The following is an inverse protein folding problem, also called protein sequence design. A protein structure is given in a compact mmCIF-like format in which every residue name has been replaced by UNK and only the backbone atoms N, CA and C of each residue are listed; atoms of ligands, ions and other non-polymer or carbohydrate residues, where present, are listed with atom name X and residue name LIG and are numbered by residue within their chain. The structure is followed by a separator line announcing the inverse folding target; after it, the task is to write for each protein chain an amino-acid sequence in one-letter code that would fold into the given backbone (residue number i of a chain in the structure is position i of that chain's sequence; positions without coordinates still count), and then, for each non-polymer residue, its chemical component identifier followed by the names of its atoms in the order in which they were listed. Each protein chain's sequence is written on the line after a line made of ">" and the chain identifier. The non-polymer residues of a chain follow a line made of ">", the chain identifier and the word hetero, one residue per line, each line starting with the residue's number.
data_IF_791981323342
#
_entry.id   IF_791981323342
#
_cell.length_a   1.000
_cell.length_b   1.000
_cell.length_c   1.000
_cell.angle_alpha   90.00
_cell.angle_beta   90.00
_cell.angle_gamma   90.00
#
_symmetry.space_group_name_H-M   'P 1'
#
loop_
_entity.id
_entity.type
_entity.pdbx_description
1 polymer ?
#
# COMPACT_ATOMS: atom_id res chain seq x y z
N UNK A 1 -0.81 21.99 -7.83
CA UNK A 1 0.12 22.71 -7.82
C UNK A 1 0.87 22.81 -8.61
N UNK A 2 1.59 21.87 -8.96
CA UNK A 2 2.37 22.08 -10.64
C UNK A 2 1.65 22.70 -11.72
N UNK A 3 0.53 22.06 -11.99
CA UNK A 3 -0.02 22.65 -13.50
C UNK A 3 -0.59 23.76 -13.60
N UNK A 4 -1.16 24.41 -12.46
CA UNK A 4 -1.74 25.52 -11.78
C UNK A 4 -0.34 26.48 -12.08
N UNK A 5 1.03 26.54 -10.96
CA UNK A 5 1.61 27.61 -11.12
C UNK A 5 2.72 27.53 -12.07
N UNK A 6 2.59 26.76 -12.65
CA UNK A 6 3.44 26.54 -14.28
C UNK A 6 3.65 28.05 -14.81
N UNK A 7 2.54 28.73 -15.04
CA UNK A 7 3.14 29.73 -15.57
C UNK A 7 3.97 30.86 -14.95
N UNK A 8 3.69 30.87 -13.50
CA UNK A 8 4.00 31.93 -12.35
C UNK A 8 5.28 31.50 -12.11
N UNK A 9 5.85 30.01 -12.06
CA UNK A 9 7.05 29.48 -12.04
C UNK A 9 7.99 29.86 -13.14
N UNK A 10 7.58 29.50 -13.78
CA UNK A 10 8.57 29.37 -15.55
C UNK A 10 8.73 31.15 -15.54
N UNK A 11 7.78 32.16 -15.26
CA UNK A 11 8.15 33.45 -15.52
C UNK A 11 9.20 33.92 -14.36
N UNK A 12 8.85 33.35 -12.96
CA UNK A 12 10.05 33.95 -11.89
C UNK A 12 11.42 33.52 -12.05
N UNK A 13 11.26 32.15 -12.74
CA UNK A 13 12.68 31.50 -13.20
C UNK A 13 13.49 32.49 -14.12
N UNK A 14 12.53 32.61 -14.93
CA UNK A 14 13.09 33.64 -16.59
C UNK A 14 13.92 35.02 -15.89
N UNK A 15 12.90 35.35 -15.28
CA UNK A 15 13.53 36.78 -14.50
C UNK A 15 15.01 36.87 -13.49
N UNK A 16 14.72 35.75 -12.75
CA UNK A 16 15.95 35.32 -11.85
C UNK A 16 16.91 34.73 -12.87
N UNK A 17 17.12 34.29 -13.63
CA UNK A 17 18.31 33.67 -14.58
C UNK A 17 18.59 34.79 -15.32
N UNK A 18 17.94 35.70 -15.74
CA UNK A 18 18.42 36.81 -16.37
C UNK A 18 18.66 38.08 -15.82
N UNK A 19 18.52 38.27 -14.28
CA UNK A 19 18.95 39.51 -13.46
C UNK A 19 20.30 38.31 -12.70
N UNK A 20 20.39 37.07 -12.75
CA UNK A 20 21.91 36.57 -12.46
C UNK A 20 22.96 36.39 -13.81
N UNK A 21 22.20 36.11 -14.97
CA UNK A 21 23.65 35.96 -15.29
C UNK A 21 23.71 37.33 -16.97
N UNK A 22 22.35 38.40 -16.83
CA UNK A 22 22.61 39.08 -18.05
C UNK A 22 23.44 40.35 -17.35
N UNK A 23 24.61 40.40 -17.39
CA UNK A 23 25.48 41.82 -16.88
C UNK A 23 26.00 42.84 -17.88
N UNK A 24 25.54 42.55 -18.89
CA UNK A 24 25.74 43.42 -20.15
C UNK A 24 25.34 44.96 -20.02
N UNK A 25 24.35 45.45 -19.18
CA UNK A 25 23.56 46.46 -18.83
C UNK A 25 23.91 47.10 -17.51
N UNK A 26 24.68 48.18 -17.59
CA UNK A 26 25.27 48.93 -16.04
C UNK A 26 23.65 48.87 -15.16
N UNK A 27 22.81 48.85 -15.69
CA UNK A 27 21.50 49.26 -14.64
C UNK A 27 21.08 47.96 -14.26
N UNK A 28 21.46 46.80 -14.42
CA UNK A 28 20.96 45.53 -14.63
C UNK A 28 22.21 44.86 -13.14
N UNK A 29 23.41 45.26 -13.50
CA UNK A 29 24.65 45.03 -12.62
C UNK A 29 24.83 45.75 -11.67
N UNK A 30 23.92 47.06 -11.19
CA UNK A 30 23.78 48.04 -10.06
C UNK A 30 22.50 47.04 -9.24
N UNK A 31 21.27 46.72 -10.04
CA UNK A 31 20.47 45.81 -9.33
C UNK A 31 20.96 44.38 -8.88
N UNK A 32 21.80 43.30 -9.78
CA UNK A 32 22.50 41.97 -9.21
C UNK A 32 23.47 42.53 -7.68
N UNK A 33 24.02 43.88 -7.81
CA UNK A 33 24.75 43.94 -6.74
C UNK A 33 23.57 44.11 -5.35
N UNK A 34 23.01 44.72 -5.88
CA UNK A 34 21.72 45.04 -4.56
C UNK A 34 20.92 44.34 -3.98
N UNK A 35 21.09 43.19 -4.65
CA UNK A 35 19.75 42.40 -4.53
C UNK A 35 20.19 41.05 -4.01
N UNK A 36 21.70 40.85 -4.61
CA UNK A 36 22.50 39.90 -4.28
C UNK A 36 23.98 39.62 -3.22
N UNK A 37 24.49 40.86 -3.33
CA UNK A 37 25.57 41.07 -2.82
C UNK A 37 25.46 42.23 -1.70
N UNK A 38 24.26 42.84 -1.57
CA UNK A 38 24.25 43.95 0.01
C UNK A 38 24.31 43.54 0.81
N UNK A 39 23.72 41.81 1.53
CA UNK A 39 23.72 41.22 2.53
C UNK A 39 24.52 39.86 2.92
N UNK A 40 24.92 39.61 4.42
CA UNK A 40 25.13 38.35 4.68
C UNK A 40 25.15 37.19 3.99
N UNK A 41 22.88 37.53 3.89
CA UNK A 41 22.76 36.65 3.15
C UNK A 41 21.68 37.32 2.12
N UNK A 42 21.46 36.82 0.87
CA UNK A 42 20.82 37.01 0.09
C UNK A 42 19.35 36.33 0.28
N UNK A 43 18.38 37.27 0.49
CA UNK A 43 17.28 36.82 0.64
C UNK A 43 16.35 36.37 -0.31
N UNK A 44 16.78 37.01 -2.22
CA UNK A 44 16.33 36.62 -3.24
C UNK A 44 16.58 35.71 -3.83
N UNK A 45 18.24 35.52 -3.66
CA UNK A 45 18.90 33.85 -4.03
C UNK A 45 17.78 32.65 -3.55
N UNK A 46 18.36 32.79 -1.80
CA UNK A 46 17.70 31.81 -0.90
C UNK A 46 16.48 31.54 -1.16
N UNK A 47 15.37 32.31 -1.67
CA UNK A 47 13.67 32.57 -2.07
C UNK A 47 13.75 31.62 -3.32
N UNK A 48 14.59 32.00 -3.83
CA UNK A 48 14.46 31.25 -5.72
C UNK A 48 15.32 30.26 -5.77
N UNK A 49 16.32 29.80 -4.91
CA UNK A 49 17.02 28.51 -4.91
C UNK A 49 15.29 27.62 -4.08
N UNK A 50 14.88 28.08 -2.95
CA UNK A 50 14.14 26.77 -2.82
C UNK A 50 12.83 27.01 -3.57
N UNK A 51 12.26 28.20 -4.31
CA UNK A 51 11.24 27.19 -5.09
C UNK A 51 11.80 26.24 -5.83
N UNK A 52 12.69 26.55 -6.66
CA UNK A 52 13.53 26.35 -7.51
C UNK A 52 13.52 24.19 -6.94
N UNK A 53 13.54 23.98 -5.60
CA UNK A 53 14.06 22.82 -4.84
C UNK A 53 12.78 21.96 -4.53
N UNK A 54 11.50 23.16 -4.30
CA UNK A 54 10.77 22.88 -4.28
C UNK A 54 9.69 21.89 -5.46
N UNK A 55 9.86 23.01 -6.94
CA UNK A 55 9.47 21.99 -7.86
C UNK A 55 10.30 20.78 -8.67
N UNK A 56 11.42 20.94 -8.15
CA UNK A 56 12.25 19.68 -8.55
C UNK A 56 11.87 18.53 -7.30
N UNK A 57 11.94 18.60 -6.36
CA UNK A 57 11.39 17.76 -5.26
C UNK A 57 10.04 17.28 -5.68
N UNK A 58 8.67 17.89 -5.84
CA UNK A 58 7.66 17.41 -6.78
C UNK A 58 7.54 16.62 -7.72
N UNK A 59 9.24 16.55 -8.33
CA UNK A 59 8.74 16.35 -9.48
C UNK A 59 8.06 17.01 -10.81
N UNK A 60 7.36 17.97 -10.48
CA UNK A 60 6.71 18.87 -11.32
C UNK A 60 6.90 18.76 -12.88
N UNK A 61 8.31 18.51 -13.15
CA UNK A 61 8.55 18.66 -14.71
C UNK A 61 8.12 17.05 -15.47
N UNK A 62 7.64 16.54 -14.50
CA UNK A 62 6.85 15.37 -14.97
C UNK A 62 5.47 15.60 -15.72
N UNK A 63 4.44 16.68 -15.12
CA UNK A 63 3.54 17.14 -15.59
C UNK A 63 3.34 17.44 -16.91
N UNK A 64 4.62 18.12 -17.78
CA UNK A 64 4.79 18.52 -18.85
C UNK A 64 5.67 17.37 -19.72
N UNK A 65 5.42 18.26 -21.02
CA UNK A 65 6.39 17.51 -22.08
C UNK A 65 7.35 17.72 -22.12
N UNK A 66 8.13 18.67 -21.56
CA UNK A 66 9.28 19.64 -21.85
C UNK A 66 9.75 20.18 -19.98
N UNK A 67 10.98 20.42 -19.34
CA UNK A 67 10.97 21.16 -18.21
C UNK A 67 10.55 22.64 -18.38
N UNK A 68 9.97 22.83 -17.82
CA UNK A 68 9.28 24.35 -17.83
C UNK A 68 10.78 25.44 -17.50
N UNK A 69 10.63 25.74 -18.60
CA UNK A 69 11.44 27.36 -18.77
C UNK A 69 11.25 28.35 -18.60
N UNK A 70 12.05 29.85 -19.11
CA UNK A 70 12.22 30.96 -18.10
C UNK A 70 11.23 31.98 -19.30
N UNK A 71 10.04 31.36 -19.92
CA UNK A 71 9.33 32.14 -20.77
C UNK A 71 7.45 32.29 -20.55
N UNK A 72 7.39 31.04 -19.12
CA UNK A 72 5.94 30.91 -18.96
C UNK A 72 5.39 30.01 -19.99
N UNK A 73 6.04 30.08 -21.10
CA UNK A 73 5.14 28.64 -21.64
C UNK A 73 5.32 27.39 -21.81
N UNK A 74 4.46 26.49 -21.58
CA UNK A 74 4.75 25.37 -21.05
C UNK A 74 3.35 24.62 -21.76
N UNK A 75 3.64 23.02 -22.00
CA UNK A 75 2.48 22.17 -23.20
C UNK A 75 2.64 20.46 -21.18
N UNK A 76 1.45 20.72 -21.55
CA UNK A 76 0.78 20.13 -20.52
C UNK A 76 0.95 18.26 -21.14
N UNK A 77 1.59 17.42 -20.51
CA UNK A 77 2.06 15.93 -21.04
C UNK A 77 0.65 15.36 -21.51
N UNK A 78 0.38 14.92 -22.54
CA UNK A 78 -1.08 14.13 -22.82
C UNK A 78 -1.41 13.37 -21.40
N UNK A 79 -0.94 12.22 -21.14
CA UNK A 79 -0.74 11.75 -19.83
C UNK A 79 -1.68 12.62 -18.96
N UNK A 80 -0.72 13.30 -18.42
CA UNK A 80 -1.13 14.50 -17.26
C UNK A 80 -3.11 14.73 -17.87
N UNK A 81 -3.35 15.20 -19.02
CA UNK A 81 -4.92 15.85 -19.54
C UNK A 81 -5.52 14.31 -19.29
N UNK A 82 -5.24 13.23 -19.82
CA UNK A 82 -5.67 11.81 -19.61
C UNK A 82 -6.43 11.84 -18.11
N UNK A 83 -5.30 11.90 -17.30
CA UNK A 83 -5.25 11.85 -15.69
C UNK A 83 -6.21 12.38 -15.55
N UNK A 84 -6.25 13.82 -15.86
CA UNK A 84 -7.21 15.11 -15.43
C UNK A 84 -8.82 14.82 -15.99
N UNK A 85 -8.84 14.32 -17.04
CA UNK A 85 -10.03 13.75 -17.20
C UNK A 85 -10.92 12.59 -16.69
N UNK A 86 -9.93 11.50 -16.55
CA UNK A 86 -10.90 10.48 -15.39
C UNK A 86 -10.92 10.61 -14.18
N UNK A 87 -10.13 11.73 -13.67
CA UNK A 87 -10.32 12.47 -12.49
C UNK A 87 -11.85 13.05 -12.63
N UNK A 88 -11.38 14.04 -13.24
CA UNK A 88 -13.05 14.97 -13.52
C UNK A 88 -14.27 14.25 -13.49
N UNK A 89 -13.77 12.92 -14.38
CA UNK A 89 -15.46 12.06 -14.42
C UNK A 89 -15.48 10.98 -13.36
N UNK A 90 -14.62 10.86 -12.62
CA UNK A 90 -14.31 10.25 -11.22
C UNK A 90 -15.00 11.37 -10.07
N UNK A 91 -14.51 12.38 -9.91
CA UNK A 91 -15.12 13.35 -9.22
C UNK A 91 -16.72 13.59 -9.44
N UNK A 92 -16.98 13.81 -10.68
CA UNK A 92 -18.72 14.21 -11.24
C UNK A 92 -19.65 12.91 -10.87
N UNK A 93 -18.78 11.50 -10.26
CA UNK A 93 -19.51 10.32 -10.58
C UNK A 93 -20.08 10.40 -9.26
N UNK A 94 -18.76 10.85 -8.13
CA UNK A 94 -19.18 11.19 -6.70
C UNK A 94 -20.26 11.95 -6.00
N UNK A 95 -19.90 13.36 -6.40
CA UNK A 95 -20.65 14.71 -6.63
C UNK A 95 -22.48 14.37 -6.94
N UNK A 96 -22.79 13.30 -8.35
CA UNK A 96 -23.74 12.54 -8.41
C UNK A 96 -24.31 11.75 -7.49
N UNK A 97 -23.04 10.78 -7.00
CA UNK A 97 -24.17 9.93 -6.36
C UNK A 97 -24.25 10.43 -4.82
N UNK A 98 -23.79 11.53 -4.11
CA UNK A 98 -24.27 12.20 -3.19
C UNK A 98 -25.29 12.61 -3.02
N UNK A 99 -25.33 13.86 -4.18
CA UNK A 99 -26.64 14.33 -4.52
C UNK A 99 -28.33 13.46 -4.42
N UNK A 100 -27.42 12.10 -5.40
CA UNK A 100 -28.98 11.28 -5.63
C UNK A 100 -28.96 10.18 -3.66
N UNK A 101 -28.26 10.15 -3.54
CA UNK A 101 -28.42 8.88 -2.00
C UNK A 101 -27.82 9.35 -1.13
N UNK A 102 -28.53 9.78 -0.13
CA UNK A 102 -28.09 9.83 1.38
C UNK A 102 -27.28 8.61 2.15
N UNK A 103 -27.52 7.21 1.30
CA UNK A 103 -26.77 6.05 1.75
C UNK A 103 -25.46 5.92 1.30
N UNK A 104 -23.88 6.14 1.90
CA UNK A 104 -22.82 6.01 1.43
C UNK A 104 -22.46 4.81 0.67
N UNK A 105 -23.39 3.45 0.81
CA UNK A 105 -22.86 2.21 0.18
C UNK A 105 -23.09 2.02 -1.41
N UNK A 106 -23.91 3.21 -1.94
CA UNK A 106 -24.27 3.43 -3.18
C UNK A 106 -23.30 3.90 -4.48
N UNK A 107 -22.64 4.86 -3.31
CA UNK A 107 -21.36 5.23 -4.69
C UNK A 107 -20.81 4.57 -4.68
N UNK A 108 -19.89 3.39 -3.35
CA UNK A 108 -18.85 2.18 -4.14
C UNK A 108 -19.31 1.56 -5.57
N UNK A 109 -20.87 0.99 -5.79
CA UNK A 109 -21.34 0.63 -6.50
C UNK A 109 -21.96 0.81 -7.83
N UNK A 110 -22.25 2.48 -7.95
CA UNK A 110 -22.03 3.22 -8.74
C UNK A 110 -20.64 3.93 -9.76
N UNK A 111 -20.03 4.44 -8.60
CA UNK A 111 -18.10 4.79 -8.95
C UNK A 111 -17.25 3.89 -8.97
N UNK A 112 -17.77 2.60 -9.09
CA UNK A 112 -17.31 1.58 -9.89
C UNK A 112 -16.11 1.30 -10.46
N UNK A 113 -16.73 1.82 -11.79
CA UNK A 113 -15.84 1.74 -13.17
C UNK A 113 -15.26 3.36 -13.14
N UNK A 114 -16.09 4.31 -12.92
CA UNK A 114 -14.93 5.54 -13.04
C UNK A 114 -13.68 5.54 -12.14
N UNK A 115 -13.64 4.72 -10.76
CA UNK A 115 -12.53 4.53 -9.84
C UNK A 115 -11.54 3.65 -10.49
N UNK A 116 -11.90 2.58 -11.02
CA UNK A 116 -11.62 1.47 -11.81
C UNK A 116 -10.50 2.17 -12.87
N UNK A 117 -11.41 2.82 -13.79
CA UNK A 117 -10.61 3.16 -14.70
C UNK A 117 -9.25 4.43 -14.55
N UNK A 118 -9.64 5.20 -13.70
CA UNK A 118 -8.85 6.13 -13.18
C UNK A 118 -7.46 5.41 -12.27
N UNK A 119 -7.89 4.31 -11.62
CA UNK A 119 -6.73 3.22 -10.70
C UNK A 119 -5.99 2.93 -11.88
N UNK A 120 -6.72 2.10 -12.78
CA UNK A 120 -5.83 1.06 -13.72
C UNK A 120 -4.97 2.28 -14.53
N UNK A 121 -5.56 3.40 -14.85
CA UNK A 121 -4.39 4.41 -15.54
C UNK A 121 -3.39 4.63 -14.70
N UNK A 122 -3.70 5.33 -13.40
CA UNK A 122 -2.21 5.86 -12.65
C UNK A 122 -2.03 4.64 -12.55
N UNK A 123 -1.82 3.20 -12.18
CA UNK A 123 -1.09 2.24 -12.16
C UNK A 123 -0.08 2.07 -13.06
N UNK A 124 -0.53 2.12 -14.06
CA UNK A 124 -0.21 1.71 -15.70
C UNK A 124 1.33 3.09 -15.80
N UNK A 125 0.72 4.26 -15.63
CA UNK A 125 2.14 5.05 -15.34
C UNK A 125 2.87 5.11 -14.20
N UNK A 126 2.72 5.02 -13.47
CA UNK A 126 3.45 4.28 -12.20
C UNK A 126 4.28 3.14 -12.55
N UNK A 127 3.95 2.13 -13.19
CA UNK A 127 4.81 1.20 -13.92
C UNK A 127 5.65 1.78 -15.23
N UNK A 128 5.21 2.26 -15.92
CA UNK A 128 6.39 2.96 -16.95
C UNK A 128 7.57 3.50 -16.62
N UNK A 129 6.73 4.79 -15.58
CA UNK A 129 7.86 5.59 -14.52
C UNK A 129 9.01 4.98 -14.32
N UNK A 130 10.05 4.49 -15.13
CA UNK A 130 11.51 3.88 -14.21
C UNK A 130 11.81 4.46 -13.42
N UNK A 131 11.68 6.06 -13.28
CA UNK A 131 12.40 6.66 -12.31
C UNK A 131 11.89 7.50 -11.26
N UNK A 132 10.76 7.04 -11.03
CA UNK A 132 9.67 7.45 -10.10
C UNK A 132 9.17 9.02 -10.46
N UNK A 133 9.25 10.01 -11.66
CA UNK A 133 9.01 10.78 -11.71
C UNK A 133 7.72 11.14 -12.46
N UNK A 134 6.44 10.88 -11.52
CA UNK A 134 5.30 10.96 -11.77
C UNK A 134 4.92 12.17 -11.31
N UNK A 135 4.38 13.33 -12.27
CA UNK A 135 3.28 14.24 -12.05
C UNK A 135 2.84 14.29 -10.41
N UNK A 136 3.22 15.19 -9.55
CA UNK A 136 3.14 14.82 -8.09
C UNK A 136 1.88 15.52 -8.30
N UNK A 137 1.06 16.53 -8.99
CA UNK A 137 -0.35 16.70 -8.84
C UNK A 137 -1.18 15.41 -9.20
N UNK A 138 -0.72 14.28 -10.11
CA UNK A 138 -1.53 13.34 -10.06
C UNK A 138 -1.18 12.14 -8.73
N UNK A 139 -0.11 12.10 -8.61
CA UNK A 139 -0.26 11.67 -6.89
C UNK A 139 -0.88 11.80 -5.61
N UNK A 140 -0.64 13.15 -5.24
CA UNK A 140 -2.03 14.00 -4.83
C UNK A 140 -3.05 13.78 -4.41
N UNK A 141 -3.47 13.73 -6.44
CA UNK A 141 -5.34 13.54 -6.54
C UNK A 141 -5.58 12.11 -6.32
N UNK A 142 -4.93 11.56 -6.63
CA UNK A 142 -4.76 9.94 -6.78
C UNK A 142 -4.80 9.49 -5.21
N UNK A 143 -3.80 9.81 -4.36
CA UNK A 143 -3.95 9.87 -2.75
C UNK A 143 -5.45 10.07 -2.11
N UNK A 144 -5.69 11.63 -2.36
CA UNK A 144 -6.67 11.90 -1.77
C UNK A 144 -8.48 10.65 -2.27
N UNK A 145 -7.62 10.37 -3.86
CA UNK A 145 -9.23 9.70 -3.98
C UNK A 145 -9.11 8.64 -3.89
N UNK A 146 -8.02 7.95 -3.75
CA UNK A 146 -7.96 6.35 -2.84
C UNK A 146 -8.16 6.56 -1.05
N UNK A 147 -7.88 7.63 -0.50
CA UNK A 147 -8.41 7.82 0.63
C UNK A 147 -9.79 7.87 1.05
N UNK A 148 -10.43 8.58 0.01
CA UNK A 148 -12.26 9.06 0.30
C UNK A 148 -12.59 8.14 -0.44
N UNK A 149 -12.12 6.62 -1.58
CA UNK A 149 -12.40 5.54 -1.92
C UNK A 149 -12.75 4.57 -0.37
N UNK A 150 -11.30 4.37 0.30
CA UNK A 150 -11.22 3.58 1.52
C UNK A 150 -12.07 4.29 2.55
N UNK A 151 -12.64 5.44 2.90
CA UNK A 151 -13.05 6.01 3.85
C UNK A 151 -15.17 5.80 3.53
N UNK A 152 -15.21 5.33 2.63
CA UNK A 152 -16.67 4.89 2.10
C UNK A 152 -16.74 3.76 2.22
N UNK A 153 -15.57 2.61 2.21
CA UNK A 153 -15.68 1.17 2.92
C UNK A 153 -15.94 0.62 1.15
N UNK A 154 -15.30 1.36 0.24
CA UNK A 154 -15.36 0.73 -1.02
C UNK A 154 -14.25 -0.28 -1.24
N UNK A 155 -13.67 -0.69 -0.15
CA UNK A 155 -12.59 -1.46 -0.43
C UNK A 155 -13.40 -2.48 -0.12
N UNK A 156 -14.39 -2.85 -0.89
CA UNK A 156 -14.93 -4.54 -0.86
C UNK A 156 -13.79 -5.47 -1.35
N UNK A 157 -12.73 -6.23 -0.61
CA UNK A 157 -12.16 -6.99 -1.54
C UNK A 157 -13.49 -7.66 -1.73
N UNK A 158 -13.65 -7.72 -3.19
CA UNK A 158 -14.08 -9.05 -3.90
C UNK A 158 -13.54 -10.14 -3.72
N UNK A 159 -14.31 -11.23 -3.08
CA UNK A 159 -13.82 -12.09 -2.12
C UNK A 159 -13.28 -13.06 -2.80
N UNK A 160 -12.04 -12.77 -3.22
CA UNK A 160 -11.40 -13.90 -4.05
C UNK A 160 -10.13 -14.26 -3.52
N UNK A 161 -10.26 -14.41 -2.32
CA UNK A 161 -9.77 -15.61 -1.20
C UNK A 161 -10.33 -16.64 -0.64
N UNK A 162 -11.25 -17.05 -1.66
CA UNK A 162 -11.79 -18.41 -1.83
C UNK A 162 -11.43 -19.19 -1.78
N UNK A 163 -10.53 -19.65 -3.48
CA UNK A 163 -9.77 -20.23 -3.84
C UNK A 163 -8.39 -20.85 -2.74
N UNK A 164 -7.99 -19.53 -1.88
CA UNK A 164 -6.76 -19.93 -1.02
C UNK A 164 -7.47 -20.57 0.51
N UNK A 165 -9.07 -20.08 0.90
CA UNK A 165 -9.72 -20.72 2.02
C UNK A 165 -9.74 -22.49 1.57
N UNK A 166 -10.27 -22.46 0.45
CA UNK A 166 -10.61 -23.86 -0.12
C UNK A 166 -9.13 -24.36 0.06
N UNK A 167 -8.29 -24.17 -0.99
CA UNK A 167 -6.93 -25.03 -1.06
C UNK A 167 -6.89 -25.18 0.18
N UNK A 168 -6.26 -24.13 1.40
CA UNK A 168 -6.01 -24.39 2.63
C UNK A 168 -6.82 -25.37 3.73
N UNK A 169 -7.63 -25.33 3.07
CA UNK A 169 -8.90 -26.42 4.07
C UNK A 169 -8.70 -27.78 3.44
N UNK A 170 -8.60 -28.31 2.26
CA UNK A 170 -8.28 -29.15 1.66
C UNK A 170 -6.64 -29.51 2.73
N UNK A 171 -5.81 -28.98 2.09
CA UNK A 171 -4.32 -29.19 2.52
C UNK A 171 -4.52 -29.79 4.34
N UNK A 172 -4.89 -28.92 4.95
CA UNK A 172 -5.46 -29.14 6.26
C UNK A 172 -5.98 -30.28 6.38
N UNK A 173 -6.94 -30.85 5.51
CA UNK A 173 -8.06 -32.10 5.52
C UNK A 173 -6.94 -33.45 5.42
N UNK A 174 -6.53 -32.96 4.62
CA UNK A 174 -5.58 -34.12 3.84
C UNK A 174 -3.88 -34.31 5.10
N UNK A 175 -4.01 -33.68 6.01
CA UNK A 175 -2.78 -33.79 7.22
C UNK A 175 -3.68 -34.12 8.23
N UNK A 176 -4.76 -34.05 9.06
CA UNK A 176 -5.58 -34.68 9.52
C UNK A 176 -5.76 -36.04 9.17
N UNK A 177 -6.25 -36.52 8.06
CA UNK A 177 -6.56 -37.55 7.62
C UNK A 177 -5.22 -38.58 8.00
N UNK A 178 -3.95 -37.71 7.44
CA UNK A 178 -2.91 -39.00 7.38
C UNK A 178 -2.29 -39.53 8.52
N UNK A 179 -2.61 -38.26 9.75
CA UNK A 179 -1.83 -38.13 11.01
C UNK A 179 -2.99 -39.44 11.87
N UNK A 180 -4.63 -38.94 11.52
CA UNK A 180 -5.44 -40.25 12.07
C UNK A 180 -5.24 -41.76 11.30
N UNK A 181 -4.71 -41.55 9.95
CA UNK A 181 -4.34 -42.95 9.23
C UNK A 181 -2.94 -43.43 10.37
N UNK A 182 -2.27 -43.04 10.37
CA UNK A 182 -1.01 -43.55 11.06
C UNK A 182 -1.08 -43.40 12.02
N UNK A 183 -1.84 -42.75 13.23
CA UNK A 183 -2.69 -43.66 14.85
C UNK A 183 -3.52 -44.51 14.23
N UNK A 184 -4.06 -45.24 13.50
CA UNK A 184 -4.72 -46.32 13.93
C UNK A 184 -3.83 -47.36 12.86
N UNK A 185 -3.12 -47.23 11.76
CA UNK A 185 -2.13 -48.13 11.71
C UNK A 185 -0.76 -48.62 12.55
N UNK A 186 -0.36 -47.52 13.05
CA UNK A 186 0.53 -47.79 14.21
C UNK A 186 0.26 -48.30 15.39
N UNK A 187 -1.30 -48.17 15.88
CA UNK A 187 -1.90 -48.71 16.91
C UNK A 187 -1.94 -49.98 17.04
N UNK A 188 -0.74 -51.17 16.76
CA UNK A 188 -1.15 -52.36 16.53
C UNK A 188 -1.70 -53.34 17.60
N UNK A 189 -3.10 -54.23 16.60
CA UNK A 189 -4.15 -54.68 17.15
C UNK A 189 -3.05 -55.82 18.77
N UNK A 190 -3.53 -55.94 20.07
CA UNK A 190 -2.91 -56.23 21.11
C UNK A 190 -1.44 -56.89 20.45
N UNK A 191 -0.50 -56.39 20.42
CA UNK A 191 0.26 -57.98 21.21
C UNK A 191 0.29 -58.27 22.14
N UNK A 192 -0.31 -59.24 22.26
CA UNK A 192 0.16 -59.87 23.49
C UNK A 192 1.64 -60.59 23.38
N UNK A 193 2.49 -59.74 24.44
CA UNK A 193 3.60 -59.74 24.86
C UNK A 193 3.91 -61.04 24.89
N UNK A 194 4.57 -61.65 24.42
CA UNK A 194 4.63 -63.39 24.69
C UNK A 194 5.61 -63.34 25.54
N UNK A 195 4.86 -63.71 27.13
CA UNK A 195 5.83 -63.62 28.34
C UNK A 195 6.82 -64.56 28.11
N UNK A 196 8.09 -64.45 28.92
CA UNK A 196 9.33 -64.99 28.95
C UNK A 196 9.02 -65.86 29.98
N UNK A 197 9.00 -67.08 29.86
CA UNK A 197 8.85 -68.79 30.25
C UNK A 197 9.40 -68.42 31.64
N UNK A 198 10.21 -67.80 31.89
CA UNK A 198 11.33 -67.24 33.56
C UNK A 198 9.78 -67.09 34.13
N UNK A 199 8.70 -66.62 33.86
CA UNK A 199 8.37 -66.18 35.29
C UNK A 199 7.47 -67.10 35.89
N UNK A 200 7.05 -68.36 34.91
CA UNK A 200 6.75 -69.65 35.57
C UNK A 200 7.66 -70.32 36.37
N UNK A 201 8.72 -70.24 36.63
CA UNK A 201 9.78 -71.16 37.38
C UNK A 201 9.88 -70.64 39.04
N UNK A 202 9.53 -69.18 38.81
CA UNK A 202 9.83 -68.48 40.51
C UNK A 202 8.56 -69.03 40.88
N UNK A 203 6.99 -69.26 40.38
CA UNK A 203 5.74 -69.19 41.05
C UNK A 203 5.45 -70.51 42.23
N UNK A 204 6.51 -71.65 41.47
CA UNK A 204 6.55 -73.12 42.55
C UNK A 204 7.00 -73.27 43.21
N UNK A 205 7.83 -71.96 43.85
CA UNK A 205 8.44 -71.98 45.01
C UNK A 205 8.25 -71.35 45.78
N UNK A 206 6.94 -70.31 45.91
CA UNK A 206 6.66 -70.01 47.17
C UNK A 206 4.82 -70.04 47.46
N UNK A 207 4.58 -70.69 48.36
CA UNK A 207 3.26 -70.60 49.10
C UNK A 207 2.41 -70.92 48.55
N UNK A 208 1.80 -72.38 48.83
CA UNK A 208 0.82 -72.73 49.27
C UNK A 208 0.81 -72.07 50.53
N UNK A 209 -0.89 -71.33 51.05
CA UNK A 209 -1.56 -71.51 52.00
C UNK A 209 -2.59 -70.29 52.09
N UNK A 210 -3.63 -70.75 51.30
CA UNK A 210 -4.50 -69.95 51.68
C UNK A 210 -5.81 -70.61 52.65
N UNK A 211 -6.37 -70.13 53.58
CA UNK A 211 -8.15 -69.01 53.08
C UNK A 211 -7.87 -68.13 54.22
N UNK A 212 -8.60 -67.25 54.01
CA UNK A 212 -10.04 -66.76 54.84
C UNK A 212 -9.80 -64.58 55.08
N UNK A 213 -10.70 -64.39 54.50
CA UNK A 213 -11.85 -64.05 54.90
C UNK A 213 -12.06 -62.78 55.80
N UNK A 214 -12.65 -61.23 55.43
CA UNK A 214 -13.53 -60.84 55.27
C UNK A 214 -13.23 -59.19 54.77
N UNK A 215 -14.17 -59.07 54.22
CA UNK A 215 -14.72 -57.32 53.89
C UNK A 215 -15.72 -57.16 54.68
N UNK A 216 -16.53 -55.76 54.48
CA UNK A 216 -15.32 -54.09 54.85
C UNK A 216 -16.37 -53.47 55.53
N UNK A 217 -15.69 -52.31 56.07
CA UNK A 217 -16.54 -51.30 56.51
C UNK A 217 -15.25 -49.82 56.89
N UNK A 218 -15.36 -49.35 56.23
CA UNK A 218 -16.49 -48.00 56.43
C UNK A 218 -15.35 -46.39 57.32
N UNK A 219 -15.49 -45.83 56.25
CA UNK A 219 -14.31 -44.13 56.82
C UNK A 219 -15.92 -43.37 57.45
N UNK A 220 -15.15 -41.98 57.97
CA UNK A 220 -14.38 -41.22 57.82
C UNK A 220 -14.33 -40.71 59.49
N UNK A 221 -14.19 -39.33 60.10
CA UNK A 221 -12.80 -38.60 59.93
C UNK A 221 -11.46 -38.75 60.03
#
# INVERSE_FOLDING_TARGET
>A
MCVNCATLYGNAIGIFYQLETNTTDPGTRLCQDQFFSSSKVSIVDKTFKHIHDLWKSASCDGCFQHPVKGNGTHVVRNETIMFNEKLVQMNKCINQSEAKSKNLTDLCIICERPYRDLNTFYNGLVQESKDGNICFDMVDAMNATRFLWSSHFCSVHHYQNTPAFVVAGVVGLLVTLFYAGAGTIITPLNTELVQPKRLLRRRSRYGSTSPGSCSPKLVPP
#
